data_IF_264735758022
#
_entry.id   IF_264735758022
#
_cell.length_a   1.000
_cell.length_b   1.000
_cell.length_c   1.000
_cell.angle_alpha   90.00
_cell.angle_beta   90.00
_cell.angle_gamma   90.00
#
_symmetry.space_group_name_H-M   'P 1'
#
loop_
_entity.id
_entity.type
_entity.pdbx_description
1 polymer ?
#
# COMPACT_ATOMS: atom_id res chain seq x y z
N UNK A 1 5.58 -3.17 4.32
CA UNK A 1 5.11 -3.14 3.52
C UNK A 1 5.39 -1.84 2.64
N UNK A 2 4.98 -0.84 3.00
CA UNK A 2 5.19 0.65 2.35
C UNK A 2 6.76 0.95 2.37
N UNK A 3 7.55 0.48 2.93
CA UNK A 3 9.46 0.45 2.96
C UNK A 3 9.56 -0.17 1.66
N UNK A 4 8.98 -1.69 1.55
CA UNK A 4 9.46 -2.38 0.43
C UNK A 4 9.12 -1.59 -0.94
N UNK A 5 7.80 -1.16 -0.61
CA UNK A 5 7.26 -0.55 -2.25
C UNK A 5 7.93 0.59 -2.50
N UNK A 6 8.26 1.67 -1.26
CA UNK A 6 8.79 2.73 -1.53
C UNK A 6 9.69 3.26 -1.92
N UNK A 7 10.72 2.21 -0.92
CA UNK A 7 12.29 2.11 -1.01
C UNK A 7 12.91 1.57 -1.73
N UNK A 8 12.18 0.36 -1.91
CA UNK A 8 12.90 -0.82 -2.84
C UNK A 8 12.44 -0.75 -3.96
N UNK A 9 11.18 -0.67 -4.61
CA UNK A 9 10.58 -0.55 -5.91
C UNK A 9 10.89 0.97 -6.01
N UNK A 10 10.28 1.86 -5.42
CA UNK A 10 10.46 2.77 -5.99
C UNK A 10 11.81 4.05 -6.07
N UNK A 11 12.56 3.47 -5.49
CA UNK A 11 13.84 4.12 -5.17
C UNK A 11 15.41 2.98 -5.34
N UNK A 12 14.71 2.10 -5.21
CA UNK A 12 16.32 0.75 -5.65
C UNK A 12 16.83 0.30 -4.69
N UNK A 13 16.49 0.77 -3.10
CA UNK A 13 17.20 -0.28 -2.67
C UNK A 13 17.00 -1.50 -2.75
N UNK A 14 17.93 -2.32 -2.19
CA UNK A 14 18.40 -3.83 -2.47
C UNK A 14 17.12 -4.17 -1.49
N UNK A 15 16.46 -5.42 -2.26
CA UNK A 15 15.48 -6.15 -1.36
C UNK A 15 16.17 -7.29 -0.07
N UNK A 16 17.39 -7.35 0.01
CA UNK A 16 18.35 -8.18 1.09
C UNK A 16 18.32 -7.43 2.39
N UNK A 17 18.71 -5.91 1.97
CA UNK A 17 18.99 -4.90 2.89
C UNK A 17 17.48 -4.33 3.33
N UNK A 18 16.50 -4.46 2.97
CA UNK A 18 15.46 -4.10 3.73
C UNK A 18 14.80 -4.94 4.16
N UNK A 19 14.94 -6.24 4.12
CA UNK A 19 14.58 -7.62 4.70
C UNK A 19 14.95 -7.53 5.96
N UNK A 20 16.68 -7.15 6.00
CA UNK A 20 17.85 -7.00 7.20
C UNK A 20 17.25 -6.25 8.10
N UNK A 21 16.92 -4.92 7.29
CA UNK A 21 16.76 -3.85 8.40
C UNK A 21 15.21 -3.78 9.18
N UNK A 22 14.14 -4.71 8.38
CA UNK A 22 12.81 -5.00 8.80
C UNK A 22 13.37 -5.96 9.97
N UNK A 23 14.07 -7.21 9.55
CA UNK A 23 14.26 -8.17 11.35
C UNK A 23 15.01 -7.33 11.85
N UNK A 24 16.20 -6.48 12.07
CA UNK A 24 16.54 -5.71 12.88
C UNK A 24 15.46 -5.00 13.73
N UNK A 25 14.26 -4.24 13.17
CA UNK A 25 13.62 -3.47 13.66
C UNK A 25 12.42 -4.17 14.57
N UNK A 26 12.00 -4.98 13.77
CA UNK A 26 10.67 -5.68 13.73
C UNK A 26 10.96 -7.24 14.21
N UNK A 27 11.85 -7.76 14.12
CA UNK A 27 11.86 -9.26 14.54
C UNK A 27 10.98 -9.70 13.73
N UNK A 28 9.89 -11.22 13.95
CA UNK A 28 9.26 -11.68 13.22
C UNK A 28 7.60 -11.02 13.17
N UNK A 29 7.71 -9.84 13.52
CA UNK A 29 6.59 -8.69 13.74
C UNK A 29 6.20 -8.66 11.96
N UNK A 30 4.74 -9.37 12.00
CA UNK A 30 4.23 -8.90 10.86
C UNK A 30 2.48 -8.53 11.10
N UNK A 31 2.25 -7.34 10.48
CA UNK A 31 0.47 -6.97 10.57
C UNK A 31 -0.33 -8.55 10.45
N UNK A 32 -1.09 -8.83 11.12
CA UNK A 32 -2.21 -9.87 10.85
C UNK A 32 -3.39 -9.61 9.57
N UNK A 33 -3.00 -8.10 9.06
CA UNK A 33 -3.79 -7.61 8.01
C UNK A 33 -3.49 -6.57 7.91
N UNK A 34 -3.39 -6.20 6.40
CA UNK A 34 -2.90 -5.07 5.25
C UNK A 34 -3.48 -4.89 4.21
N UNK A 35 -4.44 -3.81 4.35
CA UNK A 35 -5.62 -3.25 3.18
C UNK A 35 -4.88 -2.36 2.51
N UNK A 36 -4.59 -2.88 1.34
CA UNK A 36 -3.79 -2.34 0.06
C UNK A 36 -5.15 -2.00 -0.86
N UNK A 37 -5.31 -0.51 -0.53
CA UNK A 37 -6.19 0.42 -1.39
C UNK A 37 -4.97 0.77 -3.18
N UNK A 38 -6.11 -0.23 -3.46
CA UNK A 38 -5.22 -0.15 -4.93
C UNK A 38 -6.24 0.65 -5.69
N UNK A 39 -5.17 1.82 -6.89
CA UNK A 39 -5.91 2.77 -8.11
C UNK A 39 -5.30 3.16 -8.84
N UNK A 40 -5.69 3.37 -9.86
CA UNK A 40 -4.61 4.04 -10.63
C UNK A 40 -3.58 5.62 -10.97
N UNK A 41 -2.56 5.36 -10.72
CA UNK A 41 -1.50 6.00 -9.81
C UNK A 41 -1.81 7.87 -10.77
N UNK A 42 -2.82 7.66 -12.09
CA UNK A 42 -3.07 9.43 -12.39
C UNK A 42 -4.18 9.57 -11.86
N UNK A 43 -5.00 8.83 -11.40
CA UNK A 43 -5.85 9.10 -10.61
C UNK A 43 -6.00 9.45 -9.18
N UNK A 44 -5.19 8.44 -8.75
CA UNK A 44 -4.19 8.53 -7.10
C UNK A 44 -4.02 9.95 -7.12
N UNK A 45 -3.36 10.27 -7.82
CA UNK A 45 -2.68 11.72 -7.91
C UNK A 45 -3.65 12.81 -8.37
N UNK A 46 -4.57 12.77 -8.99
CA UNK A 46 -5.22 13.73 -9.03
C UNK A 46 -6.26 13.86 -7.62
N UNK A 47 -6.49 12.77 -6.97
CA UNK A 47 -7.58 13.28 -6.08
C UNK A 47 -6.56 13.65 -4.91
N UNK A 48 -5.23 13.29 -4.57
CA UNK A 48 -4.41 13.77 -3.77
C UNK A 48 -3.84 15.23 -4.37
N UNK A 49 -3.96 15.96 -5.15
CA UNK A 49 -4.07 16.98 -5.63
C UNK A 49 -4.93 17.77 -5.38
N UNK A 50 -5.91 17.45 -5.76
CA UNK A 50 -7.04 18.21 -4.98
C UNK A 50 -7.79 18.09 -3.75
N UNK A 51 -7.12 17.71 -2.61
CA UNK A 51 -7.33 17.48 -1.22
C UNK A 51 -6.55 18.92 -1.24
N UNK A 52 -6.56 19.50 -0.68
CA UNK A 52 -5.38 21.66 -0.61
C UNK A 52 -4.78 20.95 0.88
N UNK A 53 -3.92 20.53 0.87
CA UNK A 53 -2.97 20.57 2.03
C UNK A 53 -1.43 19.46 2.09
N UNK A 54 -0.58 20.45 2.04
CA UNK A 54 1.06 19.22 2.00
C UNK A 54 1.36 18.40 0.85
N UNK A 55 1.90 18.65 -0.55
CA UNK A 55 2.30 18.41 -1.14
C UNK A 55 3.54 17.20 -0.58
N UNK A 56 3.37 15.99 -0.59
CA UNK A 56 3.98 14.92 0.05
C UNK A 56 5.49 14.87 -0.99
N UNK A 57 6.38 14.68 -0.36
CA UNK A 57 7.63 14.32 -1.46
C UNK A 57 7.60 12.99 -2.26
N UNK A 58 6.98 12.40 -2.07
CA UNK A 58 6.14 11.40 -2.95
C UNK A 58 5.48 11.89 -4.06
N UNK A 59 4.46 12.77 -4.10
CA UNK A 59 3.52 12.97 -5.15
C UNK A 59 4.41 14.15 -6.33
N UNK A 60 5.27 14.81 -5.72
CA UNK A 60 6.45 15.41 -6.95
C UNK A 60 7.06 14.24 -7.79
N UNK A 61 7.02 12.99 -7.47
CA UNK A 61 8.08 11.83 -8.24
C UNK A 61 7.20 11.50 -9.22
N UNK A 62 8.42 10.85 -10.17
CA UNK A 62 7.66 10.57 -11.81
C UNK A 62 6.54 9.82 -11.59
N UNK A 63 5.52 9.75 -12.90
CA UNK A 63 4.26 8.91 -13.04
C UNK A 63 5.43 6.89 -12.89
N UNK A 64 6.78 6.65 -13.15
CA UNK A 64 6.48 5.66 -13.39
C UNK A 64 7.59 5.10 -11.94
N UNK A 65 7.35 6.26 -11.33
CA UNK A 65 8.29 5.96 -9.34
C UNK A 65 6.43 5.94 -9.26
N UNK A 66 4.89 6.23 -9.30
CA UNK A 66 4.12 5.95 -8.57
C UNK A 66 3.67 4.10 -9.58
N UNK A 67 3.99 3.90 -10.74
CA UNK A 67 3.79 3.16 -11.46
C UNK A 67 4.71 1.75 -10.29
N UNK A 68 6.05 1.99 -10.08
CA UNK A 68 6.11 0.74 -9.84
C UNK A 68 6.11 0.61 -7.77
N UNK A 69 5.69 1.60 -7.35
CA UNK A 69 4.71 1.89 -6.00
C UNK A 69 4.26 0.96 -6.18
N UNK A 70 2.78 1.03 -6.88
CA UNK A 70 1.80 0.54 -7.04
C UNK A 70 2.34 -1.06 -7.34
N UNK A 71 2.84 -1.09 -8.27
CA UNK A 71 3.52 -3.11 -8.78
C UNK A 71 3.60 -3.64 -7.73
N UNK A 72 4.69 -3.23 -6.94
CA UNK A 72 5.32 -3.54 -5.33
C UNK A 72 4.46 -4.08 -4.43
N UNK A 73 3.54 -2.68 -4.21
CA UNK A 73 2.11 -3.16 -3.20
C UNK A 73 1.13 -4.47 -3.80
N UNK A 74 1.19 -4.71 -4.76
CA UNK A 74 0.13 -5.52 -5.59
C UNK A 74 1.09 -6.95 -5.69
N UNK A 75 3.02 -6.92 -6.02
CA UNK A 75 3.29 -8.14 -5.52
C UNK A 75 3.44 -8.76 -4.25
N UNK A 76 3.10 -7.70 -2.96
CA UNK A 76 3.55 -7.87 -1.50
C UNK A 76 1.98 -8.72 -1.56
N UNK A 77 0.98 -8.24 -2.12
CA UNK A 77 -0.39 -9.04 -1.49
C UNK A 77 -0.51 -10.34 -2.24
N UNK A 78 -0.12 -10.59 -3.43
CA UNK A 78 0.18 -11.55 -4.06
C UNK A 78 1.02 -12.61 -3.90
N UNK A 79 2.43 -12.56 -2.88
CA UNK A 79 2.42 -13.15 -2.33
C UNK A 79 2.61 -13.82 -1.10
N UNK A 80 1.39 -12.29 -0.32
CA UNK A 80 0.71 -12.91 1.20
C UNK A 80 -0.51 -12.62 1.27
N UNK A 81 -1.14 -13.65 0.87
CA UNK A 81 -2.58 -13.69 -0.03
C UNK A 81 -3.65 -13.32 1.83
N UNK A 82 -2.57 -14.08 2.77
CA UNK A 82 -3.45 -15.12 3.61
C UNK A 82 -3.37 -13.37 4.73
N UNK A 83 -2.48 -12.69 5.01
CA UNK A 83 -2.26 -11.26 5.29
C UNK A 83 -2.92 -9.63 4.48
N UNK A 84 -3.04 -10.04 3.38
CA UNK A 84 -3.16 -9.19 2.11
C UNK A 84 -4.45 -8.85 1.85
N UNK A 85 -5.61 -7.75 2.02
CA UNK A 85 -6.43 -7.51 0.89
C UNK A 85 -6.24 -6.88 0.09
N UNK A 86 -6.64 -6.77 -1.20
CA UNK A 86 -6.30 -5.54 -2.13
C UNK A 86 -7.78 -5.22 -2.18
N UNK A 87 -8.26 -3.98 -2.54
CA UNK A 87 -9.16 -3.28 -2.20
C UNK A 87 -9.31 -2.26 -3.65
N UNK A 88 -10.23 -1.86 -4.34
CA UNK A 88 -10.33 -1.00 -5.60
C UNK A 88 -10.78 0.27 -4.86
N UNK A 89 -10.03 1.29 -4.91
CA UNK A 89 -9.97 2.72 -4.52
C UNK A 89 -10.46 3.53 -5.51
N UNK A 90 -10.52 2.84 -6.95
CA UNK A 90 -11.48 3.69 -7.61
C UNK A 90 -12.81 4.11 -7.60
N UNK A 91 -13.49 2.75 -6.84
CA UNK A 91 -14.81 3.18 -6.16
C UNK A 91 -15.29 4.56 -5.22
N UNK A 92 -16.63 4.46 -5.09
CA UNK A 92 -17.13 5.33 -4.45
C UNK A 92 -16.37 5.02 -3.08
N UNK A 93 -16.70 5.91 -2.37
CA UNK A 93 -15.92 6.18 -0.87
C UNK A 93 -16.70 5.43 -0.15
N UNK A 94 -18.13 5.05 0.09
CA UNK A 94 -18.65 4.76 0.93
C UNK A 94 -18.64 2.74 0.28
N UNK A 95 -18.36 2.66 -0.84
CA UNK A 95 -18.35 1.18 -1.21
C UNK A 95 -16.89 0.68 -0.70
N UNK A 96 -15.65 1.44 -0.87
CA UNK A 96 -14.44 1.26 -0.43
C UNK A 96 -14.75 1.01 1.16
N UNK A 97 -15.07 1.78 1.38
CA UNK A 97 -15.60 1.69 3.23
C UNK A 97 -16.53 0.47 3.35
N UNK A 98 -17.40 0.16 2.80
CA UNK A 98 -18.27 -1.47 3.01
C UNK A 98 -16.76 -2.64 2.68
N UNK A 99 -16.34 -2.42 1.46
CA UNK A 99 -15.26 -3.78 1.52
C UNK A 99 -14.51 -3.95 2.44
N UNK A 100 -13.57 -2.51 3.49
CA UNK A 100 -12.94 -2.66 4.04
C UNK A 100 -13.38 -3.05 5.67
N UNK A 101 -15.05 -2.97 5.81
CA UNK A 101 -15.56 -3.60 7.32
C UNK A 101 -15.77 -5.17 6.38
N UNK A 102 -15.93 -5.01 5.20
CA UNK A 102 -16.46 -6.69 5.02
C UNK A 102 -14.77 -7.50 5.16
N UNK A 103 -13.74 -7.20 4.85
CA UNK A 103 -12.65 -8.04 4.96
C UNK A 103 -12.33 -8.05 6.63
N UNK A 104 -12.19 -6.48 7.56
CA UNK A 104 -12.44 -6.33 8.80
C UNK A 104 -13.12 -7.84 9.83
N UNK A 105 -14.14 -7.72 9.62
CA UNK A 105 -15.30 -8.18 10.26
C UNK A 105 -14.87 -10.05 9.36
N UNK A 106 -14.22 -10.89 8.44
CA UNK A 106 -14.29 -11.96 7.77
C UNK A 106 -12.81 -12.62 8.64
N UNK A 107 -12.27 -11.41 9.77
CA UNK A 107 -11.09 -11.92 9.97
C UNK A 107 -11.51 -11.40 11.57
N UNK A 108 -12.49 -11.50 12.11
CA UNK A 108 -12.93 -11.13 13.38
C UNK A 108 -12.16 -9.79 14.02
N UNK A 109 -11.76 -8.56 13.30
CA UNK A 109 -11.38 -7.22 13.63
C UNK A 109 -12.25 -6.64 13.74
N UNK A 110 -13.55 -6.71 13.29
CA UNK A 110 -14.58 -5.76 13.98
C UNK A 110 -15.64 -6.44 14.57
N UNK A 111 -16.30 -5.40 15.02
CA UNK A 111 -17.95 -6.11 15.72
C UNK A 111 -18.98 -5.82 14.94
#
# INVERSE_FOLDING_TARGET
DSTFAYQGAGKGVEEDFLHLLHRFTLEDFRPDLTLILDIDPEEGLRRAQARRGYETRFEAMDMEFHHRVRAAFLTIARNEPQRCAVIDASAAQEAVHREIMEHLRQRGMAA
#
